data_IF_216309242101
#
_entry.id   IF_216309242101
#
_cell.length_a   1.000
_cell.length_b   1.000
_cell.length_c   1.000
_cell.angle_alpha   90.00
_cell.angle_beta   90.00
_cell.angle_gamma   90.00
#
_symmetry.space_group_name_H-M   'P 1'
#
loop_
_entity.id
_entity.type
_entity.pdbx_description
1 polymer ?
2 polymer ?
3 non-polymer ?
4 non-polymer ?
5 water ?
#
# COMPACT_ATOMS: atom_id res chain seq x y z
N UNK A 2 -0.96 37.12 9.25
CA UNK A 2 -0.36 36.08 8.37
C UNK A 2 -1.47 35.28 7.70
N UNK A 3 -2.16 35.84 6.69
CA UNK A 3 -3.41 35.28 6.14
C UNK A 3 -3.12 34.01 5.32
N UNK A 4 -3.36 32.86 5.94
CA UNK A 4 -3.46 31.50 5.32
C UNK A 4 -3.39 31.58 3.79
N UNK A 5 -2.32 31.07 3.18
CA UNK A 5 -2.12 31.05 1.70
C UNK A 5 -1.80 29.62 1.27
N UNK A 6 -1.85 29.37 -0.05
CA UNK A 6 -1.96 28.02 -0.67
C UNK A 6 -1.21 27.90 -2.00
N UNK A 7 0.13 28.02 -2.02
CA UNK A 7 0.89 27.79 -3.28
C UNK A 7 0.74 26.31 -3.64
N UNK A 8 0.47 26.01 -4.91
CA UNK A 8 0.51 24.64 -5.48
C UNK A 8 1.83 24.46 -6.26
N UNK A 9 2.37 23.24 -6.22
CA UNK A 9 3.71 22.90 -6.78
C UNK A 9 3.61 21.59 -7.56
N UNK A 10 3.61 21.58 -8.91
CA UNK A 10 3.58 22.79 -9.74
C UNK A 10 2.25 23.57 -9.70
N UNK A 11 2.19 24.70 -10.42
CA UNK A 11 0.96 25.42 -10.83
C UNK A 11 0.29 24.69 -12.00
N UNK A 12 1.11 24.29 -12.98
CA UNK A 12 0.69 23.61 -14.22
C UNK A 12 1.26 22.19 -14.17
N UNK A 13 0.36 21.20 -14.08
CA UNK A 13 0.68 19.79 -13.72
C UNK A 13 0.35 18.91 -14.92
N UNK A 14 1.31 18.08 -15.35
CA UNK A 14 1.09 17.07 -16.42
C UNK A 14 0.15 15.98 -15.89
N UNK A 15 -0.68 15.40 -16.75
CA UNK A 15 -1.54 14.24 -16.42
C UNK A 15 -0.65 13.09 -15.94
N UNK A 16 -1.00 12.46 -14.80
CA UNK A 16 -0.27 11.29 -14.26
C UNK A 16 0.82 11.68 -13.28
N UNK A 17 1.25 12.95 -13.30
CA UNK A 17 2.21 13.49 -12.32
C UNK A 17 1.44 13.91 -11.06
N UNK A 18 2.16 14.21 -9.99
CA UNK A 18 1.56 14.66 -8.71
C UNK A 18 1.59 16.18 -8.69
N UNK A 19 0.78 16.77 -7.82
CA UNK A 19 0.82 18.21 -7.44
C UNK A 19 0.65 18.26 -5.93
N UNK A 20 1.22 19.27 -5.28
CA UNK A 20 1.24 19.36 -3.80
C UNK A 20 0.78 20.75 -3.41
N UNK A 21 -0.36 20.86 -2.74
CA UNK A 21 -0.89 22.17 -2.30
C UNK A 21 -0.27 22.49 -0.95
N UNK A 22 0.65 23.47 -0.92
CA UNK A 22 1.32 23.92 0.32
C UNK A 22 0.41 24.93 1.04
N UNK A 23 0.53 24.98 2.36
CA UNK A 23 -0.24 25.90 3.24
C UNK A 23 0.79 26.57 4.16
N UNK A 24 0.73 27.90 4.29
CA UNK A 24 1.89 28.70 4.77
C UNK A 24 1.63 29.34 6.13
N UNK A 25 0.38 29.54 6.55
CA UNK A 25 0.09 30.27 7.82
C UNK A 25 -0.95 29.54 8.67
N UNK A 26 -0.81 28.23 8.85
CA UNK A 26 -1.62 27.46 9.83
C UNK A 26 -1.69 28.27 11.12
N UNK A 27 -2.90 28.66 11.59
CA UNK A 27 -3.04 29.42 12.83
C UNK A 27 -2.69 28.58 14.08
N UNK A 28 -2.82 29.19 15.25
CA UNK A 28 -2.78 28.50 16.57
C UNK A 28 -4.22 28.35 17.07
N UNK A 29 -4.44 27.45 18.04
CA UNK A 29 -5.77 27.16 18.62
C UNK A 29 -6.69 26.74 17.48
N UNK A 30 -6.12 25.99 16.53
CA UNK A 30 -6.84 25.35 15.40
C UNK A 30 -7.21 23.93 15.82
N UNK A 31 -8.45 23.51 15.54
CA UNK A 31 -8.98 22.16 15.85
C UNK A 31 -8.76 21.22 14.66
N UNK A 32 -8.69 21.74 13.44
CA UNK A 32 -8.48 20.91 12.23
C UNK A 32 -8.63 21.68 10.91
N UNK A 33 -8.29 21.00 9.81
CA UNK A 33 -8.38 21.49 8.40
C UNK A 33 -9.28 20.57 7.59
N UNK A 34 -10.16 21.12 6.75
CA UNK A 34 -10.83 20.39 5.65
C UNK A 34 -10.53 21.07 4.31
N UNK A 35 -10.10 20.26 3.35
CA UNK A 35 -9.98 20.62 1.91
C UNK A 35 -11.32 20.36 1.23
N UNK A 36 -11.75 21.29 0.37
CA UNK A 36 -12.94 21.16 -0.53
C UNK A 36 -12.46 21.34 -1.96
N UNK A 37 -13.11 20.68 -2.92
CA UNK A 37 -12.96 20.98 -4.38
C UNK A 37 -13.81 22.20 -4.71
N UNK A 38 -13.22 23.19 -5.40
CA UNK A 38 -13.91 24.41 -5.89
C UNK A 38 -13.57 25.64 -5.07
N UNK A 39 -14.41 26.68 -5.22
CA UNK A 39 -14.12 28.07 -4.76
C UNK A 39 -14.77 28.34 -3.40
N UNK A 40 -15.98 27.81 -3.18
CA UNK A 40 -16.78 27.94 -1.93
C UNK A 40 -16.51 26.71 -1.05
N UNK A 41 -16.81 26.80 0.24
CA UNK A 41 -16.72 25.67 1.22
C UNK A 41 -18.08 24.96 1.27
N UNK A 42 -18.30 24.03 0.34
CA UNK A 42 -19.58 23.28 0.15
C UNK A 42 -19.39 21.87 0.71
N UNK A 43 -20.28 21.46 1.63
CA UNK A 43 -20.27 20.13 2.27
C UNK A 43 -20.17 19.00 1.25
N UNK A 44 -21.06 18.99 0.25
CA UNK A 44 -21.18 18.00 -0.85
C UNK A 44 -19.86 17.79 -1.57
N UNK A 45 -18.92 18.73 -1.45
CA UNK A 45 -17.70 18.83 -2.30
C UNK A 45 -16.44 18.83 -1.42
N UNK A 46 -16.52 18.25 -0.21
CA UNK A 46 -15.36 18.08 0.70
C UNK A 46 -14.45 16.97 0.18
N UNK A 47 -13.15 17.22 0.12
CA UNK A 47 -12.09 16.24 -0.30
C UNK A 47 -11.72 15.38 0.91
N UNK A 48 -11.52 16.02 2.06
CA UNK A 48 -11.08 15.38 3.35
C UNK A 48 -11.01 16.43 4.45
N UNK A 49 -11.19 16.00 5.70
CA UNK A 49 -10.90 16.75 6.94
C UNK A 49 -9.82 16.04 7.74
N UNK A 50 -9.16 16.77 8.64
CA UNK A 50 -8.13 16.23 9.57
C UNK A 50 -8.22 17.07 10.85
N UNK A 51 -8.69 16.45 11.94
CA UNK A 51 -8.61 17.00 13.32
C UNK A 51 -7.22 16.64 13.85
N UNK A 52 -6.53 17.59 14.48
CA UNK A 52 -5.10 17.42 14.92
C UNK A 52 -5.10 16.67 16.25
N UNK A 53 -6.00 17.05 17.17
CA UNK A 53 -6.20 16.35 18.45
C UNK A 53 -6.44 14.87 18.23
N UNK A 54 -7.52 14.55 17.53
CA UNK A 54 -7.90 13.14 17.17
C UNK A 54 -6.80 12.58 16.26
N UNK A 55 -6.07 13.46 15.55
CA UNK A 55 -4.96 13.12 14.62
C UNK A 55 -5.48 12.13 13.56
N UNK A 56 -6.73 12.30 13.16
CA UNK A 56 -7.51 11.36 12.33
C UNK A 56 -8.10 12.13 11.14
N UNK A 57 -7.84 11.65 9.93
CA UNK A 57 -8.35 12.23 8.67
C UNK A 57 -9.43 11.31 8.13
N UNK A 58 -10.60 11.86 7.84
CA UNK A 58 -11.83 11.16 7.38
C UNK A 58 -12.15 11.61 5.96
N UNK A 59 -11.94 10.75 4.93
CA UNK A 59 -12.27 11.11 3.55
C UNK A 59 -13.68 11.66 3.43
N UNK A 60 -13.86 12.75 2.66
CA UNK A 60 -15.17 13.33 2.31
C UNK A 60 -15.72 12.68 1.04
N UNK A 61 -16.86 13.20 0.49
CA UNK A 61 -17.49 12.64 -0.71
C UNK A 61 -16.74 12.92 -2.02
N UNK A 62 -15.81 13.87 -2.01
CA UNK A 62 -14.99 14.30 -3.18
C UNK A 62 -13.67 13.51 -3.24
N UNK A 63 -13.31 12.78 -2.18
CA UNK A 63 -12.06 11.97 -2.14
C UNK A 63 -12.03 11.01 -3.34
N UNK A 64 -10.86 10.89 -3.98
CA UNK A 64 -10.59 9.95 -5.10
C UNK A 64 -9.49 8.94 -4.70
N UNK A 65 -8.97 9.03 -3.48
CA UNK A 65 -7.99 8.08 -2.91
C UNK A 65 -6.60 8.23 -3.51
N UNK A 66 -6.19 9.47 -3.82
CA UNK A 66 -4.84 9.84 -4.32
C UNK A 66 -4.26 10.97 -3.45
N UNK A 67 -5.14 11.85 -2.97
CA UNK A 67 -4.93 12.75 -1.81
C UNK A 67 -4.24 11.99 -0.67
N UNK A 68 -3.25 12.60 -0.03
CA UNK A 68 -2.69 12.12 1.27
C UNK A 68 -2.43 13.34 2.16
N UNK A 69 -3.47 14.11 2.51
CA UNK A 69 -3.42 15.21 3.53
C UNK A 69 -2.35 14.88 4.59
N UNK A 70 -1.55 15.89 4.96
CA UNK A 70 -0.46 15.80 5.95
C UNK A 70 -0.82 16.68 7.14
N UNK A 71 -0.21 16.45 8.32
CA UNK A 71 -0.58 17.18 9.54
C UNK A 71 -0.33 18.69 9.43
N UNK A 72 0.51 19.12 8.48
CA UNK A 72 0.84 20.56 8.21
C UNK A 72 -0.15 21.15 7.19
N UNK A 73 -1.28 20.46 6.94
CA UNK A 73 -2.43 20.92 6.11
C UNK A 73 -2.10 20.76 4.62
N UNK A 74 -0.85 20.45 4.26
CA UNK A 74 -0.45 20.23 2.85
C UNK A 74 -1.24 19.04 2.30
N UNK A 75 -1.61 19.06 1.02
CA UNK A 75 -2.53 18.03 0.45
C UNK A 75 -1.77 16.91 -0.27
N UNK A 76 -1.23 17.17 -1.46
CA UNK A 76 -0.63 16.14 -2.36
C UNK A 76 -1.71 15.27 -3.00
N UNK A 77 -2.04 15.58 -4.26
CA UNK A 77 -2.87 14.74 -5.16
C UNK A 77 -1.93 14.01 -6.12
N UNK A 78 -1.99 12.67 -6.14
CA UNK A 78 -1.11 11.85 -7.01
C UNK A 78 -1.87 11.51 -8.31
N UNK A 79 -1.15 11.00 -9.30
CA UNK A 79 -1.67 10.49 -10.60
C UNK A 79 -2.89 11.30 -11.06
N UNK A 80 -2.76 12.64 -11.09
CA UNK A 80 -3.81 13.63 -11.46
C UNK A 80 -4.25 13.37 -12.90
N UNK A 81 -5.52 13.67 -13.21
CA UNK A 81 -6.08 13.74 -14.58
C UNK A 81 -7.14 14.84 -14.66
N UNK A 82 -7.64 15.12 -15.87
CA UNK A 82 -8.24 16.41 -16.30
C UNK A 82 -9.13 16.99 -15.18
N UNK A 83 -10.06 16.18 -14.68
CA UNK A 83 -11.18 16.67 -13.82
C UNK A 83 -10.64 17.25 -12.52
N UNK A 84 -9.38 16.97 -12.15
CA UNK A 84 -8.70 17.57 -10.96
C UNK A 84 -8.52 19.09 -11.16
N UNK A 85 -8.18 19.53 -12.38
CA UNK A 85 -7.95 20.96 -12.72
C UNK A 85 -8.99 21.81 -12.00
N UNK A 86 -8.55 22.93 -11.44
CA UNK A 86 -9.43 23.99 -10.93
C UNK A 86 -9.01 24.45 -9.56
N UNK A 87 -9.97 25.00 -8.82
CA UNK A 87 -9.74 25.59 -7.48
C UNK A 87 -10.01 24.52 -6.42
N UNK A 88 -9.51 24.79 -5.21
CA UNK A 88 -9.57 23.89 -4.03
C UNK A 88 -9.56 24.76 -2.78
N UNK A 89 -10.72 25.07 -2.21
CA UNK A 89 -10.78 25.83 -0.93
C UNK A 89 -10.26 24.95 0.20
N UNK A 90 -9.44 25.52 1.09
CA UNK A 90 -9.08 24.89 2.39
C UNK A 90 -9.71 25.74 3.48
N UNK A 91 -10.40 25.09 4.43
CA UNK A 91 -10.93 25.74 5.65
C UNK A 91 -10.19 25.20 6.87
N UNK A 92 -9.83 26.10 7.79
CA UNK A 92 -9.19 25.78 9.09
C UNK A 92 -10.15 26.25 10.19
N UNK A 93 -10.74 25.30 10.93
CA UNK A 93 -11.73 25.59 12.02
C UNK A 93 -10.95 25.68 13.32
N UNK A 94 -11.32 26.63 14.18
CA UNK A 94 -10.54 27.05 15.37
C UNK A 94 -11.41 26.92 16.63
N UNK A 95 -10.75 26.72 17.79
CA UNK A 95 -11.35 26.49 19.12
C UNK A 95 -12.55 27.41 19.37
N UNK A 96 -12.44 28.68 18.95
CA UNK A 96 -13.42 29.76 19.24
C UNK A 96 -14.46 29.87 18.11
N UNK A 97 -14.42 28.97 17.12
CA UNK A 97 -15.38 28.93 15.98
C UNK A 97 -15.30 30.24 15.18
N UNK A 98 -14.09 30.80 15.01
CA UNK A 98 -13.78 31.82 13.96
C UNK A 98 -12.86 31.14 12.94
N UNK A 99 -13.40 30.78 11.79
CA UNK A 99 -12.76 29.83 10.84
C UNK A 99 -11.97 30.64 9.81
N UNK A 100 -11.17 29.97 8.97
CA UNK A 100 -10.35 30.64 7.93
C UNK A 100 -10.45 29.84 6.63
N UNK A 101 -11.32 30.27 5.72
CA UNK A 101 -11.26 29.85 4.28
C UNK A 101 -9.96 30.40 3.67
N UNK A 102 -9.49 29.79 2.59
CA UNK A 102 -8.30 30.22 1.82
C UNK A 102 -8.12 29.25 0.64
N UNK A 103 -8.38 29.72 -0.57
CA UNK A 103 -8.43 28.87 -1.80
C UNK A 103 -7.12 28.98 -2.57
N UNK A 104 -6.72 27.90 -3.22
CA UNK A 104 -5.64 27.83 -4.22
C UNK A 104 -6.13 27.16 -5.50
N UNK A 105 -5.28 27.13 -6.53
CA UNK A 105 -5.59 26.58 -7.89
C UNK A 105 -4.48 25.63 -8.35
N UNK A 106 -4.74 24.91 -9.43
CA UNK A 106 -3.73 24.33 -10.35
C UNK A 106 -4.46 23.84 -11.60
N UNK A 107 -3.80 23.95 -12.75
CA UNK A 107 -4.35 23.60 -14.08
C UNK A 107 -3.58 22.39 -14.61
N UNK A 108 -4.29 21.40 -15.15
CA UNK A 108 -3.67 20.18 -15.76
C UNK A 108 -3.61 20.38 -17.27
N UNK A 109 -2.57 19.85 -17.90
CA UNK A 109 -2.40 19.81 -19.37
C UNK A 109 -2.10 18.36 -19.75
N UNK B 3 13.62 2.27 -11.45
CA UNK B 3 13.65 3.75 -11.60
C UNK B 3 13.53 4.42 -10.23
N UNK B 4 12.76 3.83 -9.31
CA UNK B 4 12.42 4.34 -7.95
C UNK B 4 13.27 5.59 -7.60
N UNK B 5 12.64 6.76 -7.51
CA UNK B 5 13.30 8.05 -7.16
C UNK B 5 12.53 8.70 -6.00
N UNK B 6 13.09 9.76 -5.42
CA UNK B 6 12.60 10.42 -4.18
C UNK B 6 12.80 11.93 -4.22
N UNK B 7 11.97 12.65 -4.99
CA UNK B 7 11.88 14.13 -4.95
C UNK B 7 11.55 14.54 -3.51
N UNK B 8 12.30 15.49 -2.94
CA UNK B 8 12.03 16.06 -1.60
C UNK B 8 11.48 17.46 -1.80
N UNK B 9 10.55 17.89 -0.93
CA UNK B 9 9.78 19.15 -1.05
C UNK B 9 9.75 19.86 0.30
N UNK B 10 10.50 20.97 0.50
CA UNK B 10 11.50 21.46 -0.45
C UNK B 10 12.75 20.56 -0.57
N UNK B 11 13.71 20.95 -1.41
CA UNK B 11 15.06 20.36 -1.41
C UNK B 11 15.92 21.06 -0.36
N UNK B 12 15.74 22.38 -0.24
CA UNK B 12 16.42 23.23 0.76
C UNK B 12 15.36 23.72 1.73
N UNK B 13 15.47 23.25 2.99
CA UNK B 13 14.40 23.29 4.02
C UNK B 13 14.88 24.21 5.14
N UNK B 14 14.08 25.19 5.52
CA UNK B 14 14.36 26.10 6.65
C UNK B 14 14.29 25.32 7.97
N UNK B 15 15.12 25.67 8.94
CA UNK B 15 15.07 25.11 10.32
C UNK B 15 13.66 25.34 10.89
N UNK B 16 13.06 24.28 11.48
CA UNK B 16 11.76 24.34 12.15
C UNK B 16 10.60 24.07 11.22
N UNK B 17 10.83 24.16 9.91
CA UNK B 17 9.81 23.89 8.87
C UNK B 17 9.84 22.39 8.57
N UNK B 18 8.92 21.92 7.72
CA UNK B 18 8.76 20.48 7.40
C UNK B 18 9.44 20.23 6.06
N UNK B 19 9.78 18.97 5.80
CA UNK B 19 10.17 18.48 4.45
C UNK B 19 9.45 17.15 4.22
N UNK B 20 9.11 16.87 2.96
CA UNK B 20 8.33 15.67 2.57
C UNK B 20 9.06 14.99 1.43
N UNK B 21 9.61 13.80 1.66
CA UNK B 21 10.30 13.02 0.61
C UNK B 21 9.23 12.20 -0.13
N UNK B 22 8.93 12.56 -1.37
CA UNK B 22 7.99 11.82 -2.24
C UNK B 22 8.71 10.65 -2.92
N UNK B 23 7.96 9.66 -3.40
CA UNK B 23 8.49 8.43 -4.07
C UNK B 23 7.70 8.25 -5.38
N UNK B 24 8.39 8.01 -6.50
CA UNK B 24 7.84 8.29 -7.86
C UNK B 24 7.60 7.02 -8.67
N UNK B 25 8.25 5.90 -8.38
CA UNK B 25 8.10 4.67 -9.23
C UNK B 25 7.86 3.42 -8.38
N UNK B 26 6.97 3.49 -7.38
CA UNK B 26 6.65 2.31 -6.54
C UNK B 26 6.39 1.13 -7.47
N UNK B 27 7.13 0.01 -7.36
CA UNK B 27 6.88 -1.16 -8.18
C UNK B 27 5.59 -1.90 -7.76
N UNK B 28 5.41 -3.14 -8.23
CA UNK B 28 4.20 -3.96 -8.00
C UNK B 28 4.48 -4.95 -6.86
N UNK B 29 3.43 -5.49 -6.23
CA UNK B 29 3.54 -6.61 -5.26
C UNK B 29 4.44 -6.20 -4.09
N UNK B 30 4.09 -5.10 -3.43
CA UNK B 30 4.84 -4.51 -2.29
C UNK B 30 4.37 -5.16 -0.99
N UNK B 31 5.29 -5.54 -0.09
CA UNK B 31 4.96 -5.92 1.31
C UNK B 31 5.05 -4.68 2.20
N UNK B 32 5.92 -3.72 1.87
CA UNK B 32 6.09 -2.49 2.66
C UNK B 32 7.31 -1.66 2.27
N UNK B 33 7.40 -0.47 2.86
CA UNK B 33 8.50 0.51 2.68
C UNK B 33 9.12 0.84 4.03
N UNK B 34 10.45 0.91 4.11
CA UNK B 34 11.20 1.47 5.27
C UNK B 34 12.15 2.56 4.77
N UNK B 35 12.13 3.71 5.46
CA UNK B 35 13.11 4.81 5.31
C UNK B 35 14.25 4.58 6.31
N UNK B 36 15.49 4.79 5.86
CA UNK B 36 16.73 4.74 6.68
C UNK B 36 17.42 6.11 6.57
N UNK B 37 18.11 6.53 7.63
CA UNK B 37 19.00 7.72 7.59
C UNK B 37 20.34 7.28 7.01
N UNK B 38 20.84 8.00 6.01
CA UNK B 38 22.16 7.76 5.39
C UNK B 38 22.03 7.13 4.01
N UNK B 39 23.13 6.54 3.54
CA UNK B 39 23.36 6.17 2.12
C UNK B 39 23.06 4.69 1.90
N UNK B 40 23.45 3.83 2.85
CA UNK B 40 23.23 2.35 2.81
C UNK B 40 21.97 2.02 3.63
N UNK B 41 21.40 0.82 3.42
CA UNK B 41 20.20 0.31 4.15
C UNK B 41 20.68 -0.49 5.37
N UNK B 42 20.96 0.22 6.47
CA UNK B 42 21.52 -0.33 7.74
C UNK B 42 20.38 -0.43 8.76
N UNK B 43 20.20 -1.62 9.34
CA UNK B 43 19.15 -1.91 10.33
C UNK B 43 19.11 -0.88 11.44
N UNK B 44 20.24 -0.64 12.12
CA UNK B 44 20.23 0.20 13.35
C UNK B 44 20.06 1.68 12.95
N UNK B 45 19.89 2.00 11.67
CA UNK B 45 19.71 3.39 11.18
C UNK B 45 18.37 3.55 10.44
N UNK B 46 17.41 2.67 10.72
CA UNK B 46 16.03 2.74 10.19
C UNK B 46 15.29 3.87 10.92
N UNK B 47 14.64 4.73 10.13
CA UNK B 47 13.82 5.88 10.62
C UNK B 47 12.43 5.35 10.97
N UNK B 48 11.85 4.55 10.07
CA UNK B 48 10.49 3.94 10.19
C UNK B 48 10.22 3.00 9.00
N UNK B 49 9.35 2.02 9.24
CA UNK B 49 8.77 1.12 8.21
C UNK B 49 7.26 1.24 8.19
N UNK B 50 6.64 0.73 7.13
CA UNK B 50 5.17 0.60 6.97
C UNK B 50 4.91 -0.62 6.10
N UNK B 51 4.30 -1.65 6.70
CA UNK B 51 3.73 -2.81 5.98
C UNK B 51 2.32 -2.42 5.53
N UNK B 52 1.96 -2.70 4.28
CA UNK B 52 0.68 -2.24 3.67
C UNK B 52 -0.44 -3.19 4.10
N UNK B 53 -0.16 -4.50 4.08
CA UNK B 53 -1.09 -5.54 4.57
C UNK B 53 -1.52 -5.24 5.99
N UNK B 54 -0.55 -5.22 6.91
CA UNK B 54 -0.78 -4.90 8.35
C UNK B 54 -1.29 -3.46 8.44
N UNK B 55 -0.94 -2.62 7.45
CA UNK B 55 -1.34 -1.19 7.33
C UNK B 55 -0.87 -0.45 8.59
N UNK B 56 0.29 -0.84 9.11
CA UNK B 56 0.82 -0.43 10.43
C UNK B 56 2.26 0.06 10.22
N UNK B 57 2.57 1.26 10.73
CA UNK B 57 3.91 1.87 10.65
C UNK B 57 4.53 1.81 12.05
N UNK B 58 5.75 1.26 12.13
CA UNK B 58 6.49 1.00 13.40
C UNK B 58 7.74 1.87 13.39
N UNK B 59 7.83 2.90 14.26
CA UNK B 59 9.06 3.68 14.39
C UNK B 59 10.28 2.79 14.57
N UNK B 60 11.38 3.09 13.87
CA UNK B 60 12.67 2.38 13.98
C UNK B 60 13.54 2.97 15.10
N UNK B 61 14.81 2.53 15.24
CA UNK B 61 15.71 3.05 16.27
C UNK B 61 16.25 4.46 15.99
N UNK B 62 16.12 4.96 14.75
CA UNK B 62 16.58 6.29 14.29
C UNK B 62 15.46 7.33 14.49
N UNK B 63 14.21 6.90 14.68
CA UNK B 63 13.06 7.81 14.88
C UNK B 63 13.37 8.78 16.02
N UNK B 64 13.02 10.06 15.83
CA UNK B 64 13.09 11.16 16.81
C UNK B 64 11.69 11.73 17.08
N UNK B 65 10.66 11.14 16.49
CA UNK B 65 9.24 11.42 16.79
C UNK B 65 8.76 12.68 16.12
N UNK B 66 9.25 12.96 14.91
CA UNK B 66 8.82 14.09 14.04
C UNK B 66 8.44 13.56 12.64
N UNK B 67 9.17 12.54 12.18
CA UNK B 67 9.06 11.92 10.84
C UNK B 67 8.07 10.75 10.86
N UNK B 68 7.28 10.62 9.80
CA UNK B 68 6.06 9.76 9.73
C UNK B 68 5.93 9.23 8.30
N UNK B 69 6.00 7.90 8.09
CA UNK B 69 5.70 7.27 6.78
C UNK B 69 4.20 7.35 6.50
N UNK B 70 3.83 7.55 5.24
CA UNK B 70 2.45 7.54 4.72
C UNK B 70 2.26 6.34 3.79
N UNK B 71 1.01 5.92 3.52
CA UNK B 71 0.75 4.74 2.70
C UNK B 71 1.30 4.83 1.27
N UNK B 72 1.53 6.06 0.79
CA UNK B 72 2.05 6.38 -0.57
C UNK B 72 3.58 6.41 -0.55
N UNK B 73 4.21 5.90 0.52
CA UNK B 73 5.67 5.70 0.70
C UNK B 73 6.38 7.02 1.03
N UNK B 74 5.67 8.15 0.97
CA UNK B 74 6.21 9.47 1.35
C UNK B 74 6.63 9.43 2.82
N UNK B 75 7.74 10.10 3.13
CA UNK B 75 8.23 10.38 4.51
C UNK B 75 8.08 11.88 4.74
N UNK B 76 7.63 12.27 5.92
CA UNK B 76 7.40 13.69 6.28
C UNK B 76 8.13 13.94 7.60
N UNK B 77 9.20 14.74 7.56
CA UNK B 77 9.99 15.16 8.75
C UNK B 77 9.54 16.56 9.17
N UNK B 78 9.02 16.71 10.40
CA UNK B 78 8.57 18.02 10.94
C UNK B 78 9.71 18.62 11.76
N UNK B 79 9.56 19.89 12.14
CA UNK B 79 10.48 20.65 13.03
C UNK B 79 11.94 20.26 12.75
N UNK B 80 12.35 20.21 11.48
CA UNK B 80 13.71 19.78 11.01
C UNK B 80 14.75 20.77 11.55
N UNK B 81 15.98 20.30 11.78
CA UNK B 81 17.17 21.14 12.12
C UNK B 81 18.45 20.50 11.56
N UNK B 82 19.57 21.21 11.68
CA UNK B 82 20.84 20.96 10.93
C UNK B 82 21.14 19.47 10.82
N UNK B 83 21.12 18.74 11.94
CA UNK B 83 21.56 17.32 12.03
C UNK B 83 20.84 16.44 11.00
N UNK B 84 19.64 16.83 10.59
CA UNK B 84 18.78 16.07 9.63
C UNK B 84 19.43 16.09 8.24
N UNK B 85 20.00 17.24 7.85
CA UNK B 85 20.70 17.41 6.54
C UNK B 85 21.50 16.16 6.23
N UNK B 86 21.45 15.69 4.98
CA UNK B 86 22.20 14.50 4.52
C UNK B 86 21.33 13.61 3.66
N UNK B 87 21.76 12.37 3.46
CA UNK B 87 21.05 11.36 2.62
C UNK B 87 20.08 10.55 3.48
N UNK B 88 19.16 9.87 2.80
CA UNK B 88 18.04 9.09 3.38
C UNK B 88 17.69 7.97 2.40
N UNK B 89 18.21 6.76 2.58
CA UNK B 89 17.85 5.61 1.73
C UNK B 89 16.40 5.22 2.01
N UNK B 90 15.63 4.89 0.97
CA UNK B 90 14.31 4.23 1.07
C UNK B 90 14.44 2.83 0.50
N UNK B 91 13.95 1.82 1.22
CA UNK B 91 13.87 0.43 0.73
C UNK B 91 12.40 0.04 0.62
N UNK B 92 12.06 -0.64 -0.47
CA UNK B 92 10.71 -1.22 -0.73
C UNK B 92 10.90 -2.73 -0.83
N UNK B 93 10.37 -3.48 0.15
CA UNK B 93 10.42 -4.97 0.20
C UNK B 93 9.19 -5.48 -0.56
N UNK B 94 9.37 -6.54 -1.35
CA UNK B 94 8.36 -7.05 -2.30
C UNK B 94 8.06 -8.53 -1.99
N UNK B 95 6.86 -8.97 -2.32
CA UNK B 95 6.30 -10.33 -2.03
C UNK B 95 7.33 -11.41 -2.34
N UNK B 96 8.13 -11.25 -3.40
CA UNK B 96 9.10 -12.26 -3.90
C UNK B 96 10.49 -12.05 -3.26
N UNK B 97 10.62 -11.12 -2.32
CA UNK B 97 11.88 -10.83 -1.57
C UNK B 97 12.97 -10.40 -2.55
N UNK B 98 12.61 -9.60 -3.56
CA UNK B 98 13.57 -8.77 -4.33
C UNK B 98 13.29 -7.32 -3.95
N UNK B 99 14.20 -6.70 -3.21
CA UNK B 99 13.98 -5.36 -2.61
C UNK B 99 14.40 -4.29 -3.63
N UNK B 100 14.00 -3.04 -3.39
CA UNK B 100 14.40 -1.88 -4.21
C UNK B 100 14.85 -0.76 -3.28
N UNK B 101 16.17 -0.68 -3.08
CA UNK B 101 16.85 0.48 -2.45
C UNK B 101 16.72 1.66 -3.42
N UNK B 102 16.81 2.89 -2.92
CA UNK B 102 16.75 4.13 -3.72
C UNK B 102 16.88 5.33 -2.79
N UNK B 103 18.01 6.05 -2.85
CA UNK B 103 18.35 7.12 -1.88
C UNK B 103 18.06 8.48 -2.49
N UNK B 104 17.63 9.42 -1.63
CA UNK B 104 17.50 10.86 -1.90
C UNK B 104 18.12 11.66 -0.77
N UNK B 105 17.89 12.97 -0.75
CA UNK B 105 18.53 13.90 0.23
C UNK B 105 17.74 15.20 0.34
N UNK B 106 18.14 16.02 1.30
CA UNK B 106 17.68 17.41 1.47
C UNK B 106 18.67 18.11 2.40
N UNK B 107 18.89 19.40 2.17
CA UNK B 107 19.85 20.25 2.93
C UNK B 107 19.05 21.27 3.74
N UNK B 108 19.44 21.47 5.00
CA UNK B 108 18.78 22.45 5.90
C UNK B 108 19.59 23.75 5.87
N UNK B 109 18.88 24.89 5.88
CA UNK B 109 19.38 26.28 6.04
C UNK B 109 18.51 26.97 7.11
N UNK C 8 2.27 -29.63 -11.69
CA UNK C 8 2.17 -28.43 -12.59
C UNK C 8 3.39 -27.53 -12.37
N UNK C 9 3.63 -27.14 -11.11
CA UNK C 9 4.68 -26.17 -10.68
C UNK C 9 5.19 -26.61 -9.30
N UNK C 10 6.52 -26.79 -9.16
CA UNK C 10 7.16 -27.44 -7.98
C UNK C 10 7.69 -26.36 -7.02
N UNK C 11 7.68 -26.65 -5.72
CA UNK C 11 8.10 -25.74 -4.62
C UNK C 11 8.61 -26.58 -3.46
N UNK C 12 9.85 -26.34 -3.00
CA UNK C 12 10.46 -27.04 -1.83
C UNK C 12 11.28 -26.03 -1.00
N UNK C 13 11.45 -26.33 0.29
CA UNK C 13 12.28 -25.53 1.24
C UNK C 13 13.30 -26.47 1.90
N UNK C 14 14.60 -26.20 1.70
CA UNK C 14 15.74 -27.12 1.98
C UNK C 14 15.51 -27.87 3.29
N UNK C 15 15.48 -27.18 4.46
CA UNK C 15 15.46 -27.85 5.75
C UNK C 15 14.04 -27.93 6.35
N UNK C 16 13.05 -28.21 5.50
CA UNK C 16 11.68 -28.68 5.85
C UNK C 16 11.30 -28.16 7.24
N UNK C 17 11.67 -28.86 8.32
CA UNK C 17 11.35 -28.51 9.73
C UNK C 17 12.63 -28.03 10.44
N UNK C 18 12.83 -26.71 10.47
CA UNK C 18 14.03 -26.05 11.10
C UNK C 18 13.76 -25.91 12.60
N UNK C 19 14.84 -25.93 13.39
CA UNK C 19 14.90 -25.48 14.81
C UNK C 19 16.26 -24.79 15.04
N UNK C 20 16.35 -23.90 16.02
CA UNK C 20 17.54 -23.05 16.28
C UNK C 20 17.46 -22.44 17.69
N UNK C 21 18.62 -22.22 18.33
CA UNK C 21 18.76 -21.49 19.61
C UNK C 21 18.40 -20.01 19.38
N UNK C 22 17.80 -19.35 20.38
CA UNK C 22 17.45 -17.90 20.29
C UNK C 22 18.75 -17.10 20.18
N UNK C 23 18.70 -16.00 19.43
CA UNK C 23 19.89 -15.19 19.06
C UNK C 23 20.50 -15.70 17.77
N UNK C 24 20.50 -17.02 17.58
CA UNK C 24 21.04 -17.70 16.37
C UNK C 24 20.09 -17.43 15.19
N UNK C 25 20.61 -17.50 13.96
CA UNK C 25 19.91 -17.12 12.70
C UNK C 25 19.33 -18.39 12.05
N UNK C 26 18.48 -18.22 11.03
CA UNK C 26 17.85 -19.35 10.27
C UNK C 26 18.22 -19.20 8.80
N UNK C 27 18.98 -20.15 8.25
CA UNK C 27 19.19 -20.34 6.79
C UNK C 27 18.12 -21.31 6.29
N UNK C 28 17.63 -21.09 5.07
CA UNK C 28 16.93 -22.11 4.25
C UNK C 28 16.86 -21.63 2.80
N UNK C 29 16.68 -22.56 1.87
CA UNK C 29 16.75 -22.32 0.40
C UNK C 29 15.43 -22.77 -0.22
N UNK C 30 14.64 -21.80 -0.72
CA UNK C 30 13.36 -22.03 -1.45
C UNK C 30 13.72 -22.31 -2.90
N UNK C 31 13.09 -23.31 -3.50
CA UNK C 31 13.34 -23.80 -4.88
C UNK C 31 11.98 -24.07 -5.55
N UNK C 32 11.61 -23.22 -6.51
CA UNK C 32 10.32 -23.28 -7.24
C UNK C 32 10.59 -23.12 -8.73
N UNK C 33 10.29 -24.17 -9.50
CA UNK C 33 10.48 -24.21 -10.98
C UNK C 33 9.17 -24.64 -11.64
N UNK C 34 8.95 -24.18 -12.89
CA UNK C 34 7.81 -24.54 -13.77
C UNK C 34 7.94 -23.83 -15.12
N UNK C 35 7.36 -24.42 -16.18
CA UNK C 35 7.13 -23.77 -17.50
C UNK C 35 6.22 -22.55 -17.29
N UNK C 36 6.45 -21.47 -18.02
CA UNK C 36 5.81 -20.13 -17.86
C UNK C 36 6.33 -19.47 -16.57
N UNK C 37 6.28 -18.14 -16.51
CA UNK C 37 6.89 -17.34 -15.40
C UNK C 37 6.33 -17.82 -14.07
N UNK C 38 7.21 -18.35 -13.22
CA UNK C 38 6.96 -18.61 -11.79
C UNK C 38 7.60 -17.46 -11.01
N UNK C 39 6.87 -16.90 -10.05
CA UNK C 39 7.37 -15.94 -9.04
C UNK C 39 6.99 -16.46 -7.64
N UNK C 40 7.78 -16.11 -6.62
CA UNK C 40 7.57 -16.56 -5.23
C UNK C 40 6.77 -15.51 -4.45
N UNK C 41 6.07 -15.94 -3.40
CA UNK C 41 5.27 -15.06 -2.51
C UNK C 41 5.64 -15.37 -1.06
N UNK C 42 6.35 -14.44 -0.41
CA UNK C 42 6.79 -14.54 1.01
C UNK C 42 5.92 -13.62 1.87
N UNK C 43 4.71 -13.32 1.42
CA UNK C 43 3.70 -12.54 2.18
C UNK C 43 3.61 -13.05 3.61
N UNK C 44 3.51 -14.37 3.79
CA UNK C 44 3.38 -15.04 5.12
C UNK C 44 4.71 -14.93 5.88
N UNK C 45 5.81 -15.30 5.24
CA UNK C 45 7.17 -15.23 5.83
C UNK C 45 7.44 -13.81 6.34
N UNK C 46 6.98 -12.79 5.60
CA UNK C 46 7.26 -11.36 5.89
C UNK C 46 6.41 -10.89 7.07
N UNK C 47 5.09 -11.08 7.02
CA UNK C 47 4.15 -10.64 8.10
C UNK C 47 4.56 -11.31 9.42
N UNK C 48 5.06 -12.55 9.36
CA UNK C 48 5.45 -13.37 10.55
C UNK C 48 6.77 -12.86 11.13
N UNK C 49 7.78 -12.60 10.29
CA UNK C 49 9.20 -12.39 10.72
C UNK C 49 9.73 -11.01 10.32
N UNK C 50 8.90 -10.13 9.75
CA UNK C 50 9.33 -8.75 9.37
C UNK C 50 8.13 -7.82 9.48
N UNK C 51 7.50 -7.77 10.68
CA UNK C 51 6.16 -7.21 10.82
C UNK C 51 6.23 -5.69 10.61
N UNK C 52 7.26 -5.08 11.19
CA UNK C 52 7.87 -3.79 10.75
C UNK C 52 8.76 -4.11 9.55
N UNK C 53 8.63 -3.35 8.47
CA UNK C 53 9.51 -3.50 7.28
C UNK C 53 10.92 -3.12 7.75
N UNK C 54 11.93 -3.89 7.32
CA UNK C 54 13.33 -3.82 7.84
C UNK C 54 14.23 -4.79 7.07
N UNK C 55 15.55 -4.64 7.19
CA UNK C 55 16.58 -5.34 6.37
C UNK C 55 16.75 -6.79 6.86
N UNK C 56 16.24 -7.10 8.05
CA UNK C 56 16.35 -8.40 8.78
C UNK C 56 16.54 -9.64 7.89
N UNK C 57 15.77 -9.78 6.80
CA UNK C 57 15.73 -11.01 5.96
C UNK C 57 16.69 -10.81 4.78
N UNK C 58 17.78 -11.60 4.70
CA UNK C 58 18.68 -11.65 3.50
C UNK C 58 18.20 -12.77 2.57
N UNK C 59 18.36 -12.58 1.26
CA UNK C 59 17.78 -13.46 0.21
C UNK C 59 18.74 -13.49 -0.99
N UNK C 60 19.28 -14.65 -1.32
CA UNK C 60 20.40 -14.77 -2.28
C UNK C 60 19.84 -14.75 -3.71
N UNK C 61 19.02 -15.74 -4.05
CA UNK C 61 18.55 -16.09 -5.42
C UNK C 61 19.71 -16.69 -6.24
N UNK C 62 20.32 -17.78 -5.72
CA UNK C 62 21.27 -18.66 -6.48
C UNK C 62 20.51 -19.26 -7.67
N UNK C 63 20.87 -18.89 -8.89
CA UNK C 63 20.13 -19.20 -10.15
C UNK C 63 18.68 -18.73 -9.97
N UNK C 64 18.43 -17.45 -10.21
CA UNK C 64 17.09 -16.80 -10.18
C UNK C 64 16.24 -17.36 -11.33
N UNK C 65 16.58 -16.96 -12.57
CA UNK C 65 15.92 -17.36 -13.85
C UNK C 65 14.45 -16.94 -13.86
N UNK C 66 13.89 -16.88 -15.06
CA UNK C 66 12.42 -16.91 -15.30
C UNK C 66 12.08 -18.39 -15.43
N UNK C 67 11.58 -19.01 -14.36
CA UNK C 67 10.93 -20.35 -14.38
C UNK C 67 11.61 -21.34 -13.43
N UNK C 68 12.87 -21.10 -13.05
CA UNK C 68 13.67 -21.99 -12.16
C UNK C 68 14.20 -21.15 -11.01
N UNK C 69 13.30 -20.56 -10.22
CA UNK C 69 13.62 -19.69 -9.06
C UNK C 69 14.13 -20.56 -7.92
N UNK C 70 15.40 -20.36 -7.54
CA UNK C 70 16.03 -20.90 -6.29
C UNK C 70 16.59 -19.71 -5.52
N UNK C 71 16.34 -19.67 -4.20
CA UNK C 71 16.73 -18.56 -3.30
C UNK C 71 17.16 -19.14 -1.95
N UNK C 72 18.34 -18.74 -1.47
CA UNK C 72 18.82 -19.00 -0.08
C UNK C 72 18.43 -17.78 0.75
N UNK C 73 17.51 -17.95 1.71
CA UNK C 73 17.06 -16.82 2.57
C UNK C 73 17.52 -17.09 4.01
N UNK C 74 17.77 -16.01 4.75
CA UNK C 74 18.43 -16.01 6.09
C UNK C 74 17.67 -15.04 6.99
N UNK C 75 16.92 -15.57 7.95
CA UNK C 75 16.13 -14.79 8.94
C UNK C 75 17.05 -14.49 10.12
N UNK C 76 17.46 -13.23 10.27
CA UNK C 76 18.56 -12.85 11.20
C UNK C 76 18.02 -12.75 12.62
N UNK C 77 18.74 -13.34 13.58
CA UNK C 77 18.60 -13.15 15.05
C UNK C 77 17.18 -13.50 15.50
N UNK C 78 16.75 -14.75 15.30
CA UNK C 78 15.45 -15.27 15.82
C UNK C 78 15.33 -14.91 17.30
N UNK C 79 14.20 -14.34 17.72
CA UNK C 79 13.85 -14.16 19.15
C UNK C 79 13.08 -15.40 19.59
N UNK C 80 12.82 -15.55 20.89
CA UNK C 80 12.28 -16.81 21.47
C UNK C 80 10.80 -17.00 21.12
N UNK C 81 10.08 -15.94 20.74
CA UNK C 81 8.62 -16.00 20.50
C UNK C 81 8.31 -16.04 19.00
N UNK C 82 9.24 -16.50 18.17
CA UNK C 82 9.14 -16.42 16.68
C UNK C 82 9.04 -17.83 16.08
N UNK C 83 8.66 -18.82 16.87
CA UNK C 83 8.35 -20.18 16.38
C UNK C 83 7.00 -20.14 15.67
N UNK C 84 6.94 -20.51 14.37
CA UNK C 84 5.67 -20.75 13.64
C UNK C 84 5.90 -21.77 12.54
N UNK C 85 4.81 -22.31 11.99
CA UNK C 85 4.75 -22.89 10.64
C UNK C 85 4.45 -21.73 9.69
N UNK C 86 5.13 -21.67 8.55
CA UNK C 86 5.05 -20.55 7.58
C UNK C 86 4.72 -21.16 6.22
N UNK C 87 3.67 -20.68 5.56
CA UNK C 87 3.29 -21.17 4.21
C UNK C 87 3.96 -20.26 3.18
N UNK C 88 4.87 -20.82 2.39
CA UNK C 88 5.46 -20.16 1.20
C UNK C 88 4.57 -20.48 0.00
N UNK C 89 4.63 -19.63 -1.03
CA UNK C 89 3.77 -19.74 -2.24
C UNK C 89 4.60 -19.50 -3.50
N UNK C 90 4.21 -20.18 -4.57
CA UNK C 90 4.70 -19.98 -5.96
C UNK C 90 3.46 -19.81 -6.85
N UNK C 91 3.46 -18.74 -7.65
CA UNK C 91 2.36 -18.40 -8.60
C UNK C 91 2.94 -18.37 -10.02
N UNK C 92 2.14 -18.79 -11.00
CA UNK C 92 2.46 -18.78 -12.46
C UNK C 92 1.53 -17.79 -13.16
N UNK C 93 1.52 -17.77 -14.50
CA UNK C 93 0.82 -16.76 -15.33
C UNK C 93 -0.70 -17.03 -15.38
N UNK C 94 -1.10 -18.22 -15.81
CA UNK C 94 -2.52 -18.67 -15.88
C UNK C 94 -3.26 -18.26 -14.62
N UNK C 95 -2.58 -18.28 -13.46
CA UNK C 95 -3.06 -17.79 -12.16
C UNK C 95 -3.18 -18.90 -11.13
N UNK C 96 -2.27 -19.88 -11.17
CA UNK C 96 -2.23 -21.05 -10.26
C UNK C 96 -1.28 -20.77 -9.11
N UNK C 97 -1.73 -21.03 -7.88
CA UNK C 97 -0.95 -20.82 -6.63
C UNK C 97 -0.53 -22.20 -6.09
N UNK C 98 0.60 -22.24 -5.39
CA UNK C 98 1.22 -23.51 -4.90
C UNK C 98 1.77 -23.27 -3.49
N UNK C 99 1.14 -23.86 -2.48
CA UNK C 99 1.49 -23.67 -1.04
C UNK C 99 2.36 -24.84 -0.59
N UNK C 100 3.58 -24.57 -0.13
CA UNK C 100 4.44 -25.54 0.59
C UNK C 100 4.81 -24.92 1.94
N UNK C 101 4.33 -25.54 3.03
CA UNK C 101 4.46 -25.04 4.41
C UNK C 101 5.73 -25.65 5.02
N UNK C 102 6.29 -25.00 6.04
CA UNK C 102 7.52 -25.42 6.74
C UNK C 102 7.55 -24.74 8.11
N UNK C 103 8.21 -25.33 9.09
CA UNK C 103 8.17 -24.89 10.51
C UNK C 103 9.55 -24.38 10.93
N UNK C 104 9.56 -23.29 11.72
CA UNK C 104 10.74 -22.77 12.47
C UNK C 104 10.37 -22.82 13.96
N UNK C 105 11.32 -23.25 14.79
CA UNK C 105 11.18 -23.44 16.26
C UNK C 105 12.45 -22.91 16.94
N UNK C 106 12.34 -22.19 18.06
CA UNK C 106 13.49 -21.52 18.74
C UNK C 106 13.55 -21.96 20.21
N UNK C 107 14.75 -21.98 20.82
CA UNK C 107 15.02 -22.43 22.22
C UNK C 107 16.13 -21.61 22.88
N UNK C 108 16.34 -21.81 24.19
CA UNK C 108 17.14 -20.92 25.08
C UNK C 108 18.63 -21.30 25.06
N UNK C 109 19.42 -20.75 25.99
CA UNK C 109 20.91 -20.69 25.93
C UNK C 109 21.58 -21.33 27.15
N UNK C 110 21.06 -21.05 28.36
CA UNK C 110 21.65 -21.42 29.68
C UNK C 110 22.94 -20.62 29.87
N UNK D 8 -7.41 -28.25 -14.32
CA UNK D 8 -8.50 -28.86 -13.52
C UNK D 8 -9.52 -27.77 -13.14
N UNK D 9 -9.05 -26.65 -12.58
CA UNK D 9 -9.91 -25.49 -12.14
C UNK D 9 -9.93 -24.43 -13.24
N UNK D 10 -11.12 -23.99 -13.65
CA UNK D 10 -11.36 -22.74 -14.43
C UNK D 10 -11.91 -21.69 -13.46
N UNK D 11 -11.55 -20.41 -13.69
CA UNK D 11 -12.08 -19.22 -12.98
C UNK D 11 -12.06 -18.03 -13.96
N UNK D 12 -13.21 -17.38 -14.17
CA UNK D 12 -13.35 -16.21 -15.08
C UNK D 12 -14.33 -15.19 -14.50
N UNK D 13 -14.21 -13.92 -14.88
CA UNK D 13 -14.98 -12.77 -14.33
C UNK D 13 -15.55 -11.95 -15.51
N UNK D 14 -16.88 -11.81 -15.57
CA UNK D 14 -17.65 -11.45 -16.81
C UNK D 14 -16.93 -10.37 -17.59
N UNK D 15 -16.88 -9.11 -17.09
CA UNK D 15 -16.40 -7.99 -17.89
C UNK D 15 -14.93 -7.64 -17.56
N UNK D 16 -14.08 -8.65 -17.30
CA UNK D 16 -12.60 -8.54 -17.18
C UNK D 16 -12.26 -7.20 -16.51
N UNK D 17 -12.15 -6.10 -17.26
CA UNK D 17 -11.82 -4.74 -16.76
C UNK D 17 -13.06 -3.85 -16.82
N UNK D 18 -13.80 -3.75 -15.70
CA UNK D 18 -15.04 -2.95 -15.55
C UNK D 18 -14.67 -1.48 -15.35
N UNK D 19 -15.57 -0.60 -15.79
CA UNK D 19 -15.57 0.86 -15.50
C UNK D 19 -17.02 1.30 -15.29
N UNK D 20 -17.25 2.36 -14.52
CA UNK D 20 -18.62 2.82 -14.13
C UNK D 20 -18.58 4.25 -13.60
N UNK D 21 -19.65 5.01 -13.82
CA UNK D 21 -19.85 6.37 -13.24
C UNK D 21 -20.14 6.20 -11.75
N UNK D 22 -19.72 7.16 -10.93
CA UNK D 22 -20.00 7.17 -9.46
C UNK D 22 -21.50 7.27 -9.24
N UNK D 23 -22.01 6.62 -8.19
CA UNK D 23 -23.44 6.47 -7.93
C UNK D 23 -24.02 5.24 -8.62
N UNK D 24 -23.52 4.94 -9.82
CA UNK D 24 -23.91 3.76 -10.63
C UNK D 24 -23.35 2.50 -9.97
N UNK D 25 -24.01 1.36 -10.21
CA UNK D 25 -23.70 0.04 -9.59
C UNK D 25 -22.81 -0.76 -10.54
N UNK D 26 -22.22 -1.87 -10.06
CA UNK D 26 -21.32 -2.76 -10.85
C UNK D 26 -21.91 -4.17 -10.83
N UNK D 27 -22.29 -4.70 -12.01
CA UNK D 27 -22.60 -6.14 -12.22
C UNK D 27 -21.32 -6.82 -12.69
N UNK D 28 -21.12 -8.07 -12.28
CA UNK D 28 -20.19 -9.04 -12.93
C UNK D 28 -20.55 -10.44 -12.42
N UNK D 29 -20.15 -11.44 -13.19
CA UNK D 29 -20.48 -12.87 -12.95
C UNK D 29 -19.17 -13.67 -12.87
N UNK D 30 -18.85 -14.18 -11.69
CA UNK D 30 -17.71 -15.10 -11.45
C UNK D 30 -18.17 -16.52 -11.82
N UNK D 31 -17.33 -17.25 -12.54
CA UNK D 31 -17.62 -18.60 -13.08
C UNK D 31 -16.40 -19.50 -12.85
N UNK D 32 -16.52 -20.44 -11.92
CA UNK D 32 -15.45 -21.36 -11.50
C UNK D 32 -15.98 -22.79 -11.47
N UNK D 33 -15.46 -23.65 -12.34
CA UNK D 33 -15.87 -25.08 -12.45
C UNK D 33 -14.60 -25.94 -12.36
N UNK D 34 -14.76 -27.19 -11.89
CA UNK D 34 -13.69 -28.21 -11.79
C UNK D 34 -14.26 -29.52 -11.24
N UNK D 35 -13.61 -30.65 -11.55
CA UNK D 35 -13.82 -31.96 -10.86
C UNK D 35 -13.49 -31.79 -9.37
N UNK D 36 -14.26 -32.43 -8.50
CA UNK D 36 -14.28 -32.22 -7.02
C UNK D 36 -14.86 -30.85 -6.68
N UNK D 37 -15.45 -30.71 -5.49
CA UNK D 37 -16.19 -29.49 -5.04
C UNK D 37 -15.25 -28.28 -5.13
N UNK D 38 -15.63 -27.30 -5.95
CA UNK D 38 -14.99 -25.96 -6.03
C UNK D 38 -15.81 -24.98 -5.20
N UNK D 39 -15.16 -24.15 -4.40
CA UNK D 39 -15.75 -23.00 -3.67
C UNK D 39 -14.92 -21.74 -3.98
N UNK D 40 -15.57 -20.58 -3.91
CA UNK D 40 -14.97 -19.27 -4.25
C UNK D 40 -14.48 -18.58 -2.97
N UNK D 41 -13.52 -17.66 -3.10
CA UNK D 41 -12.99 -16.82 -2.00
C UNK D 41 -13.02 -15.35 -2.44
N UNK D 42 -13.92 -14.56 -1.86
CA UNK D 42 -14.11 -13.11 -2.12
C UNK D 42 -13.56 -12.30 -0.95
N UNK D 43 -12.61 -12.88 -0.21
CA UNK D 43 -11.88 -12.20 0.89
C UNK D 43 -11.42 -10.81 0.41
N UNK D 44 -10.81 -10.75 -0.77
CA UNK D 44 -10.25 -9.50 -1.36
C UNK D 44 -11.39 -8.58 -1.80
N UNK D 45 -12.36 -9.11 -2.54
CA UNK D 45 -13.54 -8.34 -3.02
C UNK D 45 -14.24 -7.69 -1.81
N UNK D 46 -14.33 -8.40 -0.68
CA UNK D 46 -15.08 -7.95 0.51
C UNK D 46 -14.31 -6.83 1.24
N UNK D 47 -13.04 -7.07 1.57
CA UNK D 47 -12.19 -6.10 2.30
C UNK D 47 -12.10 -4.79 1.50
N UNK D 48 -12.10 -4.89 0.16
CA UNK D 48 -11.96 -3.75 -0.78
C UNK D 48 -13.28 -2.96 -0.85
N UNK D 49 -14.43 -3.62 -0.95
CA UNK D 49 -15.74 -2.99 -1.31
C UNK D 49 -16.78 -3.13 -0.20
N UNK D 50 -16.45 -3.73 0.94
CA UNK D 50 -17.42 -3.90 2.06
C UNK D 50 -16.66 -3.87 3.39
N UNK D 51 -15.88 -2.80 3.62
CA UNK D 51 -14.85 -2.81 4.66
C UNK D 51 -15.52 -2.83 6.03
N UNK D 52 -16.58 -2.03 6.17
CA UNK D 52 -17.69 -2.22 7.15
C UNK D 52 -18.61 -3.27 6.54
N UNK D 53 -19.01 -4.27 7.33
CA UNK D 53 -20.01 -5.29 6.92
C UNK D 53 -21.31 -4.55 6.67
N UNK D 54 -22.02 -4.89 5.58
CA UNK D 54 -23.21 -4.16 5.08
C UNK D 54 -23.84 -4.90 3.89
N UNK D 55 -25.11 -4.59 3.59
CA UNK D 55 -25.97 -5.34 2.64
C UNK D 55 -25.56 -5.06 1.20
N UNK D 56 -24.80 -3.99 0.96
CA UNK D 56 -24.13 -3.73 -0.34
C UNK D 56 -23.45 -5.02 -0.79
N UNK D 57 -23.30 -5.23 -2.09
CA UNK D 57 -22.90 -6.53 -2.71
C UNK D 57 -24.05 -7.53 -2.52
N UNK D 58 -24.81 -7.74 -3.59
CA UNK D 58 -25.71 -8.91 -3.83
C UNK D 58 -24.90 -9.95 -4.62
N UNK D 59 -25.22 -11.23 -4.42
CA UNK D 59 -24.49 -12.37 -5.02
C UNK D 59 -25.49 -13.47 -5.42
N UNK D 60 -26.05 -13.38 -6.62
CA UNK D 60 -26.95 -14.40 -7.22
C UNK D 60 -26.06 -15.55 -7.75
N UNK D 61 -26.15 -16.73 -7.16
CA UNK D 61 -25.42 -17.96 -7.59
C UNK D 61 -26.26 -18.64 -8.68
N UNK D 62 -26.30 -18.09 -9.89
CA UNK D 62 -26.97 -18.68 -11.08
C UNK D 62 -26.28 -20.00 -11.42
N UNK D 63 -26.98 -21.14 -11.25
CA UNK D 63 -26.40 -22.52 -11.32
C UNK D 63 -25.20 -22.58 -10.35
N UNK D 64 -25.50 -22.84 -9.06
CA UNK D 64 -24.51 -23.03 -7.97
C UNK D 64 -23.71 -24.31 -8.21
N UNK D 65 -24.35 -25.47 -8.02
CA UNK D 65 -23.77 -26.84 -8.17
C UNK D 65 -22.57 -27.06 -7.25
N UNK D 66 -22.16 -28.32 -7.11
CA UNK D 66 -20.92 -28.74 -6.40
C UNK D 66 -19.66 -28.23 -7.11
N UNK D 67 -19.58 -28.44 -8.42
CA UNK D 67 -18.33 -28.41 -9.24
C UNK D 67 -18.35 -27.27 -10.26
N UNK D 68 -19.51 -26.65 -10.48
CA UNK D 68 -19.76 -25.67 -11.58
C UNK D 68 -20.38 -24.42 -10.97
N UNK D 69 -19.64 -23.77 -10.06
CA UNK D 69 -20.06 -22.52 -9.37
C UNK D 69 -20.03 -21.35 -10.35
N UNK D 70 -21.20 -20.76 -10.63
CA UNK D 70 -21.36 -19.46 -11.34
C UNK D 70 -22.16 -18.53 -10.41
N UNK D 71 -21.73 -17.28 -10.29
CA UNK D 71 -22.33 -16.27 -9.39
C UNK D 71 -22.31 -14.91 -10.08
N UNK D 72 -23.46 -14.24 -10.15
CA UNK D 72 -23.57 -12.81 -10.53
C UNK D 72 -23.49 -11.99 -9.24
N UNK D 73 -22.43 -11.18 -9.10
CA UNK D 73 -22.27 -10.21 -7.98
C UNK D 73 -22.63 -8.82 -8.50
N UNK D 74 -23.21 -8.01 -7.63
CA UNK D 74 -23.72 -6.64 -7.93
C UNK D 74 -23.31 -5.73 -6.77
N UNK D 75 -22.29 -4.89 -6.99
CA UNK D 75 -21.72 -3.97 -5.96
C UNK D 75 -22.50 -2.66 -6.06
N UNK D 76 -23.34 -2.38 -5.05
CA UNK D 76 -24.31 -1.27 -5.06
C UNK D 76 -23.59 0.07 -4.85
N UNK D 77 -23.90 1.07 -5.69
CA UNK D 77 -23.63 2.51 -5.48
C UNK D 77 -22.13 2.76 -5.25
N UNK D 78 -21.30 2.43 -6.22
CA UNK D 78 -19.83 2.70 -6.21
C UNK D 78 -19.62 4.17 -5.82
N UNK D 79 -18.73 4.44 -4.87
CA UNK D 79 -18.26 5.82 -4.58
C UNK D 79 -17.03 6.09 -5.47
N UNK D 80 -16.58 7.34 -5.47
CA UNK D 80 -15.59 7.90 -6.43
C UNK D 80 -14.20 7.29 -6.18
N UNK D 81 -13.92 6.88 -4.95
CA UNK D 81 -12.56 6.49 -4.49
C UNK D 81 -12.46 4.98 -4.31
N UNK D 82 -13.25 4.20 -5.07
CA UNK D 82 -13.38 2.73 -4.87
C UNK D 82 -12.77 1.95 -6.04
N UNK D 83 -11.92 2.59 -6.83
CA UNK D 83 -11.23 1.96 -7.98
C UNK D 83 -10.10 1.09 -7.44
N UNK D 84 -10.14 -0.21 -7.76
CA UNK D 84 -9.05 -1.18 -7.45
C UNK D 84 -9.01 -2.25 -8.52
N UNK D 85 -7.88 -2.96 -8.60
CA UNK D 85 -7.82 -4.33 -9.15
C UNK D 85 -8.07 -5.25 -7.96
N UNK D 86 -8.89 -6.28 -8.13
CA UNK D 86 -9.29 -7.22 -7.03
C UNK D 86 -8.99 -8.64 -7.48
N UNK D 87 -8.29 -9.42 -6.66
CA UNK D 87 -7.97 -10.84 -6.93
C UNK D 87 -9.07 -11.72 -6.34
N UNK D 88 -9.79 -12.43 -7.20
CA UNK D 88 -10.76 -13.50 -6.81
C UNK D 88 -10.00 -14.82 -6.76
N UNK D 89 -10.51 -15.80 -6.01
CA UNK D 89 -9.87 -17.12 -5.81
C UNK D 89 -10.90 -18.25 -5.89
N UNK D 90 -10.48 -19.41 -6.39
CA UNK D 90 -11.25 -20.68 -6.40
C UNK D 90 -10.37 -21.80 -5.86
N UNK D 91 -10.89 -22.59 -4.92
CA UNK D 91 -10.19 -23.77 -4.32
C UNK D 91 -11.07 -25.01 -4.49
N UNK D 92 -10.45 -26.16 -4.76
CA UNK D 92 -11.13 -27.49 -4.90
C UNK D 92 -10.61 -28.42 -3.78
N UNK D 93 -10.97 -29.71 -3.83
CA UNK D 93 -10.71 -30.70 -2.74
C UNK D 93 -9.26 -31.16 -2.75
N UNK D 94 -8.78 -31.69 -3.88
CA UNK D 94 -7.37 -32.16 -4.07
C UNK D 94 -6.39 -31.16 -3.45
N UNK D 95 -6.74 -29.86 -3.50
CA UNK D 95 -6.03 -28.77 -2.81
C UNK D 95 -5.43 -27.77 -3.79
N UNK D 96 -6.10 -27.53 -4.92
CA UNK D 96 -5.64 -26.61 -6.00
C UNK D 96 -6.31 -25.24 -5.80
N UNK D 97 -5.51 -24.18 -5.86
CA UNK D 97 -5.97 -22.77 -5.74
C UNK D 97 -5.81 -22.12 -7.11
N UNK D 98 -6.67 -21.13 -7.43
CA UNK D 98 -6.56 -20.29 -8.65
C UNK D 98 -6.89 -18.84 -8.30
N UNK D 99 -5.92 -17.95 -8.45
CA UNK D 99 -6.09 -16.47 -8.40
C UNK D 99 -6.34 -15.94 -9.82
N UNK D 100 -7.47 -15.29 -10.06
CA UNK D 100 -7.74 -14.53 -11.31
C UNK D 100 -8.20 -13.12 -10.92
N UNK D 101 -7.43 -12.11 -11.34
CA UNK D 101 -7.60 -10.69 -10.97
C UNK D 101 -8.48 -9.98 -12.00
N UNK D 102 -9.09 -8.86 -11.62
CA UNK D 102 -9.96 -8.02 -12.48
C UNK D 102 -10.04 -6.62 -11.87
N UNK D 103 -10.30 -5.59 -12.68
CA UNK D 103 -10.23 -4.16 -12.25
C UNK D 103 -11.63 -3.53 -12.29
N UNK D 104 -11.95 -2.68 -11.30
CA UNK D 104 -13.10 -1.75 -11.29
C UNK D 104 -12.55 -0.33 -11.17
N UNK D 105 -13.09 0.60 -11.96
CA UNK D 105 -12.61 2.00 -12.11
C UNK D 105 -13.84 2.92 -12.24
N UNK D 106 -13.90 4.02 -11.48
CA UNK D 106 -15.15 4.83 -11.29
C UNK D 106 -14.86 6.31 -11.60
N UNK D 107 -15.84 7.08 -12.11
CA UNK D 107 -15.68 8.50 -12.57
C UNK D 107 -16.98 9.32 -12.37
N UNK D 108 -16.92 10.65 -12.56
CA UNK D 108 -18.07 11.60 -12.36
C UNK D 108 -18.83 11.79 -13.69
N UNK D 109 -19.98 12.49 -13.69
CA UNK D 109 -20.76 12.84 -14.91
C UNK D 109 -20.86 14.37 -15.12
N UNK D 110 -21.17 15.12 -14.06
CA UNK D 110 -21.59 16.56 -14.11
C UNK D 110 -22.95 16.65 -14.81
X LIG E 1 -14.13 24.09 -9.71
X LIG E 1 -14.80 25.26 -9.18
X LIG E 1 -14.72 23.70 -10.96
X LIG E 1 -12.73 24.38 -9.90
X LIG E 1 -14.26 23.00 -8.77
X LIG F 1 -17.85 28.96 7.80
X LIG F 1 -19.28 29.12 8.00
X LIG F 1 -17.61 28.55 6.44
X LIG F 1 -17.19 30.23 8.04
X LIG F 1 -17.34 27.98 8.71
X LIG G 1 -3.36 32.72 14.79
X LIG G 1 -4.71 32.24 14.93
X LIG G 1 -2.99 32.76 13.41
X LIG G 1 -2.46 31.84 15.51
X LIG G 1 -3.27 34.05 15.35
X LIG H 1 4.85 28.34 6.26
X LIG H 1 5.63 28.04 5.11
X LIG H 1 5.58 28.06 7.56
X LIG H 1 5.22 29.05 8.52
X LIG H 1 5.28 26.69 8.14
X LIG H 1 5.65 25.65 7.25
X LIG I 1 5.69 10.34 -10.43
X LIG I 1 5.48 11.70 -10.83
X LIG I 1 4.38 9.61 -10.17
X LIG I 1 4.56 8.21 -10.45
X LIG I 1 3.86 9.78 -8.76
X LIG I 1 2.67 10.56 -8.72
X LIG J 1 25.19 19.72 3.70
X LIG J 1 24.88 20.72 4.68
X LIG J 1 24.07 19.56 2.82
X LIG J 1 26.34 20.13 2.95
X LIG J 1 25.46 18.47 4.37
X LIG K 1 -12.80 11.43 -13.48
X LIG K 1 -14.08 11.35 -12.83
X LIG K 1 -12.88 12.37 -14.58
X LIG K 1 -11.81 11.88 -12.54
X LIG K 1 -12.43 10.14 -14.00
#
# INVERSE_FOLDING_TARGET
MAQLTTESMPFNVAEGKEVLLLVHNLPQQLFGYSWYKGERVDGNRQIVGYAIGTQQATPGPANSGRETIYPNASLLIQNVTQNDTGFYTLQVIKSDLVNEEATGQFHVY
MAQLTTESMPFNVAEGKEVLLLVHNLPQQLFGYSWYKGERVDGNRQIVGYAIGTQQATPGPANSGRETIYPNASLLIQNVTQNDTGFYTLQVIKSDLVNEEATGQFHVY
ANENNQQKIELTVSPENITVYEGEDVKFTVTAKSDSKTTLDFSDLLTKYNPSVSDRISTNYKTNTDNHKIAEITIKNLKLNESQTVTLKAKDDSGNVVEKTFTITVQKKEEKQLPSTGGSHHHHHH
ANENNQQKIELTVSPENITVYEGEDVKFTVTAKSDSKTTLDFSDLLTKYNPSVSDRISTNYKTNTDNHKIAEITIKNLKLNESQTVTLKAKDDSGNVVEKTFTITVQKKEEKQLPSTGGSHHHHHH
SO4 S O1 O2 O3 O4
SO4 S O1 O2 O3 O4
SO4 S O1 O2 O3 O4
GOL C1 O1 C2 O2 C3 O3
GOL C1 O1 C2 O2 C3 O3
SO4 S O1 O2 O3 O4
SO4 S O1 O2 O3 O4
#
